data_IF_637429820676
#
_entry.id   IF_637429820676
#
_cell.length_a   1.000
_cell.length_b   1.000
_cell.length_c   1.000
_cell.angle_alpha   90.00
_cell.angle_beta   90.00
_cell.angle_gamma   90.00
#
_symmetry.space_group_name_H-M   'P 1'
#
loop_
_entity.id
_entity.type
_entity.pdbx_description
1 polymer ?
#
# COMPACT_ATOMS: atom_id res chain seq x y z
N UNK A 1 -8.39 -2.96 6.81
CA UNK A 1 -8.45 -4.11 5.40
C UNK A 1 -9.70 -4.02 4.51
N UNK A 2 -9.32 -4.31 3.51
CA UNK A 2 -10.33 -4.40 2.40
C UNK A 2 -11.38 -5.19 2.94
N UNK A 3 -12.48 -5.57 1.62
CA UNK A 3 -13.02 -6.90 1.54
C UNK A 3 -12.62 -8.11 0.25
N UNK A 4 -11.52 -7.97 0.08
CA UNK A 4 -11.24 -9.05 -1.21
C UNK A 4 -11.45 -10.16 -0.23
N UNK A 5 -12.12 -11.10 -0.96
CA UNK A 5 -12.22 -12.68 -0.70
C UNK A 5 -11.26 -13.21 0.45
N UNK A 6 -10.16 -13.34 -0.19
CA UNK A 6 -8.63 -13.84 0.42
C UNK A 6 -8.23 -13.11 1.65
N UNK A 7 -8.96 -12.11 2.09
CA UNK A 7 -8.64 -11.43 3.25
C UNK A 7 -9.65 -12.17 4.67
N UNK A 8 -10.21 -12.63 4.09
CA UNK A 8 -11.48 -13.10 4.98
C UNK A 8 -11.43 -14.70 5.60
N UNK A 9 -10.06 -14.98 4.69
CA UNK A 9 -9.67 -16.35 5.26
C UNK A 9 -9.39 -16.94 6.39
N UNK A 10 -9.51 -17.97 6.77
CA UNK A 10 -9.39 -18.45 8.21
C UNK A 10 -7.58 -18.49 8.98
N UNK A 11 -6.69 -18.94 7.69
CA UNK A 11 -5.40 -18.91 7.84
C UNK A 11 -4.83 -16.73 7.82
N UNK A 12 -5.60 -16.12 7.41
CA UNK A 12 -5.20 -14.33 7.43
C UNK A 12 -5.36 -14.63 8.63
N UNK A 13 -6.76 -14.47 9.26
CA UNK A 13 -6.88 -13.95 10.36
C UNK A 13 -6.43 -14.45 11.71
N UNK A 14 -5.99 -16.00 11.86
CA UNK A 14 -5.26 -16.32 12.59
C UNK A 14 -3.50 -15.93 12.82
N UNK A 15 -3.02 -15.21 11.85
CA UNK A 15 -1.86 -15.12 11.37
C UNK A 15 -1.64 -13.79 12.10
N UNK A 16 -2.60 -12.75 11.75
CA UNK A 16 -2.83 -11.62 11.93
C UNK A 16 -2.90 -11.31 13.31
N UNK A 17 -4.24 -12.51 14.40
CA UNK A 17 -4.25 -12.41 15.90
C UNK A 17 -2.78 -13.26 16.23
N UNK A 18 -2.30 -13.69 15.87
CA UNK A 18 -0.91 -14.51 16.95
C UNK A 18 0.33 -13.96 16.64
N UNK A 19 0.44 -12.52 15.86
CA UNK A 19 1.08 -11.25 15.67
C UNK A 19 0.66 -10.29 16.29
N UNK A 20 -0.38 -10.89 17.42
CA UNK A 20 -0.74 -9.93 18.74
C UNK A 20 -1.31 -8.09 17.77
N UNK A 21 -2.10 -8.70 16.45
CA UNK A 21 -3.00 -7.39 15.89
C UNK A 21 -4.28 -8.08 15.51
N UNK A 22 -5.22 -7.04 15.51
CA UNK A 22 -6.71 -6.69 15.36
C UNK A 22 -6.85 -6.61 14.03
N UNK A 23 -7.66 -8.05 13.26
CA UNK A 23 -7.92 -7.35 11.74
C UNK A 23 -9.62 -6.83 11.72
N UNK A 24 -9.64 -5.69 11.21
CA UNK A 24 -10.42 -4.77 11.07
C UNK A 24 -10.81 -4.46 9.37
N UNK A 25 -12.00 -5.25 9.37
CA UNK A 25 -12.70 -4.49 7.80
C UNK A 25 -13.78 -3.30 7.68
N UNK A 26 -12.71 -2.95 6.52
CA UNK A 26 -13.84 -1.55 6.37
C UNK A 26 -15.30 -1.88 5.75
N UNK A 27 -16.19 -1.01 6.07
CA UNK A 27 -17.34 -1.49 5.58
C UNK A 27 -17.84 -1.48 3.97
N UNK A 28 -18.13 -2.38 3.31
CA UNK A 28 -18.39 -2.51 1.62
C UNK A 28 -18.42 -1.28 0.77
N UNK A 29 -17.72 -1.39 -0.30
CA UNK A 29 -17.66 -0.20 -1.14
C UNK A 29 -17.24 1.38 -0.68
N UNK A 30 -16.71 1.13 0.44
CA UNK A 30 -15.74 2.38 1.66
C UNK A 30 -14.23 2.77 1.26
N UNK A 31 -13.73 2.97 0.02
CA UNK A 31 -12.64 2.77 -0.52
C UNK A 31 -11.63 4.46 -0.02
N UNK A 32 -12.73 5.15 0.39
CA UNK A 32 -12.46 6.71 1.22
C UNK A 32 -12.30 6.33 2.16
N UNK A 33 -12.42 5.28 3.00
CA UNK A 33 -12.37 5.18 4.52
C UNK A 33 -10.81 4.19 4.51
N UNK A 34 -10.02 4.08 3.26
CA UNK A 34 -8.99 3.15 3.45
C UNK A 34 -7.80 3.97 2.45
N UNK A 35 -6.68 5.00 4.27
CA UNK A 35 -6.13 5.68 3.67
C UNK A 35 -5.28 5.64 3.13
N UNK A 36 -4.55 4.35 2.65
CA UNK A 36 -3.58 3.70 1.12
C UNK A 36 -4.44 4.26 0.11
N UNK A 37 -5.21 4.51 -0.19
CA UNK A 37 -5.88 5.00 -1.70
C UNK A 37 -5.45 6.66 -1.65
N UNK A 38 -5.14 7.28 -0.47
CA UNK A 38 -4.88 8.79 -0.73
C UNK A 38 -3.54 8.89 -1.11
N UNK A 39 -2.34 7.67 -1.25
CA UNK A 39 -0.92 7.39 -1.53
C UNK A 39 -0.65 6.88 -2.83
N UNK A 40 -1.37 6.47 -3.62
CA UNK A 40 -1.34 6.05 -4.48
C UNK A 40 -1.47 6.65 -5.54
N UNK A 41 -1.73 7.48 -5.65
CA UNK A 41 -2.36 8.49 -6.62
C UNK A 41 -0.54 8.99 -6.90
N UNK A 42 -0.03 9.83 -5.79
CA UNK A 42 0.99 10.49 -5.77
C UNK A 42 2.35 9.36 -6.24
N UNK A 43 2.10 8.06 -5.25
CA UNK A 43 3.07 7.04 -5.66
C UNK A 43 3.52 6.57 -7.62
N UNK A 44 2.30 6.15 -7.71
CA UNK A 44 2.20 6.20 -9.16
C UNK A 44 3.10 7.40 -10.21
N UNK A 45 2.69 8.22 -10.04
CA UNK A 45 2.92 9.79 -10.41
C UNK A 45 4.36 9.77 -10.35
N UNK A 46 5.42 9.79 -9.75
CA UNK A 46 6.50 10.08 -8.74
C UNK A 46 7.56 8.44 -9.53
N UNK A 47 6.51 7.15 -9.43
CA UNK A 47 7.23 6.36 -10.01
C UNK A 47 7.16 6.23 -11.63
N UNK A 48 6.93 6.60 -12.39
CA UNK A 48 6.22 7.19 -13.77
C UNK A 48 7.49 8.46 -14.25
N UNK A 49 7.48 9.15 -13.14
CA UNK A 49 8.64 10.26 -13.68
C UNK A 49 9.79 9.71 -13.88
N UNK A 50 10.21 8.89 -12.71
CA UNK A 50 11.52 8.17 -12.02
C UNK A 50 11.90 7.30 -13.55
N UNK A 51 11.21 6.39 -14.19
CA UNK A 51 10.99 5.89 -15.43
C UNK A 51 11.50 6.54 -16.42
N UNK A 52 10.49 7.50 -16.56
CA UNK A 52 10.68 8.64 -18.13
C UNK A 52 12.01 9.09 -17.73
N UNK A 53 12.84 9.37 -16.50
CA UNK A 53 13.90 9.91 -16.64
C UNK A 53 15.21 9.69 -16.24
N UNK A 54 15.08 7.95 -16.04
CA UNK A 54 16.51 7.30 -15.37
C UNK A 54 16.01 6.43 -16.57
N UNK A 55 17.23 5.90 -16.98
CA UNK A 55 17.10 4.18 -17.25
C UNK A 55 17.28 2.71 -16.14
N UNK A 56 15.74 2.91 -15.40
CA UNK A 56 16.05 1.95 -14.47
C UNK A 56 14.46 1.70 -14.39
N UNK A 57 15.05 0.39 -13.75
CA UNK A 57 13.60 -0.49 -14.05
C UNK A 57 12.84 -0.15 -12.47
N UNK A 58 11.10 -0.91 -12.68
CA UNK A 58 10.40 -0.90 -11.89
C UNK A 58 10.52 -1.01 -10.28
N UNK A 59 11.41 -2.18 -9.80
CA UNK A 59 12.11 -2.04 -8.56
C UNK A 59 12.45 -1.15 -7.85
N UNK A 60 13.73 -0.09 -8.84
CA UNK A 60 14.85 0.59 -8.48
C UNK A 60 13.80 1.77 -8.33
N UNK A 61 12.92 1.87 -9.52
CA UNK A 61 11.81 3.22 -9.29
C UNK A 61 10.82 3.05 -8.02
N UNK A 62 10.49 2.27 -7.68
CA UNK A 62 9.66 2.15 -6.84
C UNK A 62 10.48 2.45 -5.47
N UNK A 63 11.14 1.52 -4.97
CA UNK A 63 12.37 2.00 -4.27
C UNK A 63 12.82 3.32 -3.71
N UNK A 64 13.41 3.78 -4.55
CA UNK A 64 13.93 5.47 -4.75
C UNK A 64 12.89 6.19 -4.60
N UNK A 65 12.03 6.18 -4.64
CA UNK A 65 10.10 6.80 -4.44
C UNK A 65 10.10 6.76 -3.55
N UNK A 66 9.85 5.44 -3.03
CA UNK A 66 9.09 5.10 -1.30
C UNK A 66 10.17 5.68 -0.20
N UNK A 67 11.63 5.45 -0.87
CA UNK A 67 12.26 6.68 0.49
C UNK A 67 12.40 7.86 0.38
N UNK A 68 12.16 8.40 -0.74
CA UNK A 68 11.51 9.64 -0.60
C UNK A 68 10.65 9.78 -0.12
N UNK A 69 9.54 9.19 -0.40
CA UNK A 69 8.40 9.81 0.31
C UNK A 69 7.92 9.42 1.77
N UNK A 70 8.97 8.47 2.28
CA UNK A 70 9.16 8.35 4.11
C UNK A 70 10.08 9.19 4.75
N UNK A 71 10.94 10.54 3.62
CA UNK A 71 11.85 11.13 4.39
C UNK A 71 11.24 12.52 4.22
N UNK A 72 10.09 12.95 3.65
CA UNK A 72 9.58 13.75 3.35
C UNK A 72 8.15 14.19 4.58
N UNK A 73 8.31 12.83 4.87
CA UNK A 73 7.06 12.86 6.39
C UNK A 73 7.41 13.31 7.58
N UNK A 74 8.67 13.29 7.77
CA UNK A 74 9.45 13.65 9.07
C UNK A 74 9.53 15.26 9.27
#
# INVERSE_FOLDING_TARGET
MDNASFHKSKGVKEAIEDAGCHLLFLPPYSPDLNPIEHVWSPLKNRVRMKLDQDEINLETALSQVMKSMSETIR
#
